data_IF_639166722208
#
_entry.id   IF_639166722208
#
_cell.length_a   1.000
_cell.length_b   1.000
_cell.length_c   1.000
_cell.angle_alpha   90.00
_cell.angle_beta   90.00
_cell.angle_gamma   90.00
#
_symmetry.space_group_name_H-M   'P 1'
#
loop_
_entity.id
_entity.type
_entity.pdbx_description
1 polymer ?
#
# COMPACT_ATOMS: atom_id res chain seq x y z
N UNK A 1 34.87 -11.23 19.45
CA UNK A 1 33.98 -10.37 20.69
C UNK A 1 33.35 -9.36 19.43
N UNK A 2 32.19 -10.12 18.55
CA UNK A 2 31.35 -8.83 17.77
C UNK A 2 31.28 -7.70 19.03
N UNK A 3 31.50 -6.59 18.06
CA UNK A 3 30.67 -5.16 18.71
C UNK A 3 29.64 -5.18 18.87
N UNK A 4 28.92 -4.79 19.67
CA UNK A 4 27.34 -4.68 20.09
C UNK A 4 26.90 -2.87 19.49
N UNK A 5 26.74 -2.62 18.79
CA UNK A 5 26.66 -0.93 18.27
C UNK A 5 25.38 -1.38 19.05
N UNK A 6 24.99 0.47 19.71
CA UNK A 6 23.98 0.58 20.27
C UNK A 6 23.08 1.68 19.70
N UNK A 7 21.65 1.29 19.53
CA UNK A 7 20.64 2.19 18.98
C UNK A 7 19.32 2.66 19.86
N UNK A 8 19.58 4.04 20.40
CA UNK A 8 18.42 4.36 21.21
C UNK A 8 17.12 4.23 20.04
N UNK A 9 17.00 4.56 19.19
CA UNK A 9 15.61 4.03 18.29
C UNK A 9 16.17 3.21 17.17
N UNK A 10 15.53 2.39 16.68
CA UNK A 10 16.21 1.14 15.81
C UNK A 10 14.64 0.84 14.84
N UNK A 11 14.69 1.29 13.95
CA UNK A 11 13.68 1.10 12.78
C UNK A 11 14.07 -0.16 11.99
N UNK A 12 13.48 -1.29 11.35
CA UNK A 12 13.48 -2.21 10.60
C UNK A 12 12.62 -1.73 9.62
N UNK A 13 13.13 -1.35 8.51
CA UNK A 13 12.34 -1.29 7.22
C UNK A 13 12.79 0.43 6.77
N UNK A 14 12.65 0.80 5.18
CA UNK A 14 12.89 2.04 4.81
C UNK A 14 11.70 2.13 3.54
N UNK A 15 10.48 1.47 4.10
CA UNK A 15 9.19 1.49 3.94
C UNK A 15 8.42 3.00 4.28
N UNK A 16 7.15 3.35 3.36
CA UNK A 16 6.31 4.42 4.26
C UNK A 16 6.28 4.46 5.17
N UNK A 17 6.38 3.48 6.50
CA UNK A 17 5.99 3.18 7.86
C UNK A 17 7.17 3.50 8.53
N UNK A 18 8.31 3.21 8.01
CA UNK A 18 9.86 2.94 8.62
C UNK A 18 10.52 4.62 8.41
N UNK A 19 9.90 5.14 6.83
CA UNK A 19 10.64 6.40 6.86
C UNK A 19 9.76 7.46 7.68
N UNK A 20 8.47 7.58 7.55
CA UNK A 20 7.67 8.43 8.03
C UNK A 20 7.81 8.19 10.10
N UNK A 21 8.17 6.83 10.26
CA UNK A 21 8.42 6.99 11.83
C UNK A 21 9.98 7.70 11.92
N UNK A 22 10.96 7.68 11.19
CA UNK A 22 12.25 8.33 11.46
C UNK A 22 12.12 9.49 11.07
N UNK A 23 11.39 10.50 10.07
CA UNK A 23 11.35 11.47 10.34
C UNK A 23 10.78 12.43 11.43
N UNK A 24 9.38 11.89 11.63
CA UNK A 24 9.09 11.67 13.22
C UNK A 24 9.54 12.07 14.34
N UNK A 25 10.14 10.99 14.36
CA UNK A 25 11.54 11.16 15.53
C UNK A 25 12.59 11.74 15.25
N UNK A 26 12.57 12.21 14.32
CA UNK A 26 13.67 13.40 14.11
C UNK A 26 13.62 14.95 13.90
N UNK A 27 12.18 15.15 13.42
CA UNK A 27 11.30 16.22 13.95
C UNK A 27 10.69 16.90 15.19
N UNK A 28 10.81 15.25 16.32
CA UNK A 28 10.61 15.31 18.06
C UNK A 28 11.90 15.86 18.62
N UNK A 29 12.73 15.18 18.19
CA UNK A 29 14.28 14.40 19.11
C UNK A 29 15.56 14.11 17.79
N UNK A 30 15.96 15.71 18.05
CA UNK A 30 16.72 16.11 17.11
C UNK A 30 18.57 15.33 16.46
N UNK A 31 18.40 15.41 18.56
CA UNK A 31 19.87 14.74 18.52
C UNK A 31 19.61 13.56 19.16
N UNK A 32 18.35 12.54 18.86
CA UNK A 32 18.12 11.30 19.07
C UNK A 32 19.24 10.25 18.23
N UNK A 33 19.53 9.49 18.60
CA UNK A 33 20.35 8.04 18.04
C UNK A 33 19.29 7.28 17.14
N UNK A 34 19.34 7.13 16.33
CA UNK A 34 18.65 6.98 15.49
C UNK A 34 18.88 6.57 13.93
N UNK A 35 18.83 4.44 14.11
CA UNK A 35 19.22 3.68 12.93
C UNK A 35 18.31 2.73 12.42
N UNK A 36 17.89 3.22 11.09
CA UNK A 36 17.10 2.64 10.23
C UNK A 36 18.12 1.27 9.35
N UNK A 37 17.23 0.09 9.07
CA UNK A 37 17.68 -0.79 8.48
C UNK A 37 17.03 -1.62 7.39
N UNK A 38 17.21 -1.47 6.44
CA UNK A 38 17.15 -1.79 4.97
C UNK A 38 17.55 -3.11 4.07
N UNK A 39 17.18 -3.65 3.80
CA UNK A 39 17.28 -5.28 3.26
C UNK A 39 17.84 -4.76 1.73
N UNK A 40 17.14 -3.63 1.17
CA UNK A 40 17.40 -2.65 -0.28
C UNK A 40 18.97 -2.46 -0.07
N UNK A 41 19.32 -2.50 -1.89
CA UNK A 41 20.67 -1.66 -1.24
C UNK A 41 20.60 0.04 -2.29
N UNK A 42 19.41 0.12 -1.86
CA UNK A 42 19.26 1.60 -2.56
C UNK A 42 18.51 2.77 -1.42
N UNK A 43 18.45 3.68 -1.92
CA UNK A 43 17.71 4.77 -1.09
C UNK A 43 16.32 4.52 -0.91
N UNK A 44 15.74 4.60 0.04
CA UNK A 44 14.53 4.52 0.16
C UNK A 44 13.62 5.45 -1.06
N UNK A 45 12.96 4.74 -1.63
CA UNK A 45 11.99 4.72 -2.54
C UNK A 45 10.35 4.81 -2.59
N UNK A 46 9.29 5.18 -3.57
CA UNK A 46 8.33 5.34 -3.95
C UNK A 46 7.71 3.87 -4.45
N UNK A 47 7.58 2.95 -4.41
CA UNK A 47 6.98 1.84 -4.09
C UNK A 47 5.64 1.99 -5.38
N UNK A 48 4.71 3.17 -5.12
CA UNK A 48 3.71 3.29 -5.61
C UNK A 48 4.11 4.04 -7.07
N UNK A 49 4.82 4.58 -7.31
CA UNK A 49 5.74 4.88 -8.34
C UNK A 49 6.50 4.23 -9.15
N UNK A 50 6.68 2.95 -9.12
CA UNK A 50 7.51 1.53 -9.95
C UNK A 50 6.83 1.67 -11.24
N UNK A 51 5.49 1.69 -11.11
CA UNK A 51 4.91 1.50 -12.67
C UNK A 51 5.02 2.65 -13.47
N UNK A 52 4.78 4.25 -13.44
CA UNK A 52 5.32 4.80 -13.97
C UNK A 52 6.82 5.39 -14.55
N UNK A 53 7.91 4.87 -13.25
CA UNK A 53 8.91 4.53 -14.19
C UNK A 53 8.87 3.52 -15.38
N UNK A 54 8.35 2.11 -15.30
CA UNK A 54 8.47 1.01 -15.80
C UNK A 54 7.83 2.15 -17.33
N UNK A 55 6.91 2.96 -16.81
CA UNK A 55 6.28 3.61 -18.15
C UNK A 55 7.32 4.26 -18.60
N UNK A 56 8.05 5.25 -17.68
CA UNK A 56 8.98 6.03 -18.62
C UNK A 56 8.78 7.48 -18.20
N UNK A 57 7.96 7.89 -17.66
CA UNK A 57 7.01 9.19 -17.55
C UNK A 57 7.38 9.84 -16.26
N UNK A 58 8.30 8.90 -15.53
CA UNK A 58 9.42 9.93 -13.91
C UNK A 58 10.97 8.63 -15.01
N UNK A 59 12.04 9.63 -14.09
CA UNK A 59 13.36 8.76 -14.20
C UNK A 59 13.38 8.20 -12.81
N UNK A 60 14.29 7.75 -12.97
CA UNK A 60 15.45 6.98 -11.73
C UNK A 60 14.94 7.77 -10.29
N UNK A 61 15.43 9.13 -10.37
CA UNK A 61 15.86 9.92 -9.33
C UNK A 61 14.59 10.18 -8.37
N UNK A 62 13.85 10.46 -9.80
CA UNK A 62 11.75 11.20 -8.79
C UNK A 62 11.32 10.05 -8.15
N UNK A 63 12.16 8.72 -8.14
CA UNK A 63 11.64 7.48 -7.37
C UNK A 63 11.94 7.63 -6.07
N UNK A 64 12.91 8.21 -5.65
CA UNK A 64 13.56 8.30 -4.06
C UNK A 64 13.17 9.23 -3.36
N UNK A 65 12.96 8.99 -2.05
CA UNK A 65 11.83 9.47 -1.12
C UNK A 65 13.40 10.14 -0.30
N UNK A 66 14.35 9.89 -0.27
CA UNK A 66 15.86 10.27 0.65
C UNK A 66 16.44 10.45 0.06
N UNK A 67 17.65 11.26 -0.12
CA UNK A 67 19.12 11.32 -0.64
C UNK A 67 20.15 11.45 0.31
N UNK A 68 21.18 11.01 0.08
CA UNK A 68 22.16 10.79 1.26
C UNK A 68 22.40 12.74 1.80
N UNK A 69 22.04 13.51 1.14
CA UNK A 69 22.60 14.83 2.12
C UNK A 69 21.67 15.00 2.71
N UNK A 70 20.06 13.73 2.72
CA UNK A 70 18.90 14.22 3.57
C UNK A 70 19.36 13.60 5.13
N UNK A 71 19.88 12.42 4.99
CA UNK A 71 20.08 11.06 5.51
C UNK A 71 21.34 12.24 6.93
N UNK A 72 22.47 12.44 5.94
CA UNK A 72 23.50 13.03 6.32
C UNK A 72 22.96 13.79 7.66
N UNK A 73 22.54 15.17 6.53
CA UNK A 73 21.78 16.32 7.51
C UNK A 73 20.93 16.32 8.94
N UNK A 74 19.93 14.89 8.61
CA UNK A 74 19.26 14.36 9.96
C UNK A 74 19.75 13.76 11.08
N UNK A 75 21.02 13.24 10.47
CA UNK A 75 21.63 12.30 11.47
C UNK A 75 21.45 10.92 11.73
N UNK A 76 20.41 10.12 10.34
CA UNK A 76 19.82 9.15 10.76
C UNK A 76 20.97 7.82 10.24
N UNK A 77 21.34 7.28 10.90
CA UNK A 77 22.33 5.77 10.74
C UNK A 77 21.05 5.08 9.53
N UNK A 78 21.50 4.94 8.43
CA UNK A 78 21.34 4.03 7.14
C UNK A 78 21.83 3.32 7.13
N UNK A 79 21.19 1.59 7.40
CA UNK A 79 21.92 0.58 6.95
C UNK A 79 20.95 0.03 5.92
N UNK A 80 21.94 0.42 4.82
CA UNK A 80 21.65 -0.76 3.29
C UNK A 80 22.16 -1.85 3.29
N UNK A 81 21.40 -2.78 2.23
CA UNK A 81 21.68 -4.05 2.23
C UNK A 81 22.12 -4.67 3.78
N UNK A 82 21.34 -4.71 4.72
CA UNK A 82 21.13 -5.12 6.31
C UNK A 82 19.62 -5.70 6.18
N UNK A 83 19.59 -7.00 6.22
CA UNK A 83 18.93 -7.76 6.48
C UNK A 83 18.62 -8.47 7.91
N UNK A 84 16.90 -7.93 8.64
CA UNK A 84 17.44 -8.30 10.06
C UNK A 84 16.50 -9.94 10.38
N UNK A 85 17.57 -10.71 10.42
CA UNK A 85 16.86 -12.07 10.46
C UNK A 85 16.15 -12.51 12.29
N UNK A 86 16.53 -12.01 13.67
CA UNK A 86 16.40 -12.58 14.67
C UNK A 86 15.72 -11.05 15.64
N UNK A 87 14.90 -11.17 15.97
CA UNK A 87 14.76 -10.09 17.48
C UNK A 87 14.96 -11.04 18.13
N UNK A 88 15.82 -10.45 19.48
CA UNK A 88 16.10 -10.79 20.53
C UNK A 88 15.57 -9.67 21.95
N UNK A 89 13.95 -9.93 22.55
CA UNK A 89 13.11 -8.79 23.11
C UNK A 89 13.73 -8.70 24.36
N UNK A 90 14.60 -10.29 24.94
CA UNK A 90 15.18 -10.38 26.13
C UNK A 90 16.86 -9.54 26.35
N UNK A 91 17.32 -9.47 25.39
CA UNK A 91 17.92 -9.10 25.27
C UNK A 91 18.46 -7.65 24.57
N UNK A 92 17.21 -7.28 24.39
CA UNK A 92 16.93 -5.75 23.61
C UNK A 92 17.65 -5.30 22.30
N UNK A 93 17.99 -6.72 21.51
CA UNK A 93 18.79 -6.74 20.09
C UNK A 93 17.88 -7.13 19.05
N UNK A 94 18.53 -6.55 17.73
CA UNK A 94 18.36 -7.44 16.31
C UNK A 94 19.65 -8.14 15.94
N UNK A 95 18.92 -9.38 15.31
CA UNK A 95 20.69 -10.12 14.99
C UNK A 95 20.42 -9.71 13.16
N UNK A 96 21.22 -9.19 12.32
CA UNK A 96 21.55 -8.97 10.66
C UNK A 96 22.10 -10.22 10.27
N UNK A 97 21.81 -10.44 9.00
CA UNK A 97 22.05 -11.68 8.36
C UNK A 97 23.56 -11.63 8.07
N UNK A 98 24.28 -10.85 8.36
CA UNK A 98 25.62 -10.60 8.58
C UNK A 98 26.33 -11.18 9.48
N UNK A 99 25.42 -11.31 10.30
CA UNK A 99 25.95 -11.95 11.98
C UNK A 99 26.11 -10.54 13.20
N UNK A 100 25.96 -9.06 12.57
CA UNK A 100 25.76 -7.99 13.40
C UNK A 100 24.99 -8.04 14.20
N UNK A 101 25.22 -7.75 15.55
CA UNK A 101 23.72 -7.48 16.61
C UNK A 101 23.49 -6.02 16.62
N UNK A 102 22.45 -5.57 16.90
CA UNK A 102 22.44 -4.15 16.88
C UNK A 102 21.39 -4.29 17.97
N UNK A 103 22.05 -3.42 19.40
CA UNK A 103 20.99 -3.13 20.60
C UNK A 103 20.17 -1.91 20.37
N UNK A 104 19.06 -2.13 21.13
CA UNK A 104 18.34 -0.85 21.23
C UNK A 104 17.11 -0.98 22.44
N UNK A 105 16.92 0.82 22.82
CA UNK A 105 16.29 0.96 23.57
C UNK A 105 14.44 1.25 23.30
N UNK A 106 14.52 1.31 21.77
CA UNK A 106 13.03 1.22 21.18
C UNK A 106 12.89 0.59 19.91
N UNK A 107 12.18 -0.24 19.62
CA UNK A 107 11.83 -0.78 18.41
C UNK A 107 11.24 -0.41 17.68
N UNK A 108 10.96 -0.13 16.08
CA UNK A 108 9.88 -0.20 15.31
C UNK A 108 10.01 -1.50 14.43
N UNK A 109 8.89 -2.20 14.25
CA UNK A 109 9.05 -2.93 12.90
C UNK A 109 8.63 -3.01 12.06
N UNK A 110 8.92 -2.52 11.29
CA UNK A 110 8.13 -1.70 9.27
C UNK A 110 8.64 -2.60 8.20
N UNK A 111 8.94 -3.78 8.59
CA UNK A 111 9.65 -4.66 7.46
C UNK A 111 8.38 -4.81 5.88
N UNK A 112 7.09 -4.55 6.36
CA UNK A 112 6.22 -4.28 5.79
C UNK A 112 5.41 -5.85 4.77
N UNK A 113 5.88 -6.26 3.57
CA UNK A 113 4.44 -7.59 3.14
C UNK A 113 5.67 -7.86 2.37
N UNK A 114 5.50 -9.30 1.94
CA UNK A 114 6.36 -10.17 0.99
C UNK A 114 5.05 -10.66 0.14
N UNK A 115 5.37 -11.04 -1.60
CA UNK A 115 4.82 -11.18 -2.47
C UNK A 115 4.37 -12.71 -2.11
N UNK A 116 2.88 -12.76 -2.47
CA UNK A 116 2.87 -14.14 -2.79
C UNK A 116 3.03 -15.04 -3.92
N UNK A 117 3.91 -16.41 -3.81
CA UNK A 117 4.22 -16.45 -5.18
C UNK A 117 3.79 -17.87 -5.07
N UNK A 118 3.55 -18.40 -6.07
CA UNK A 118 2.90 -20.32 -6.59
C UNK A 118 4.81 -20.74 -6.36
N UNK A 119 4.57 -22.39 -5.97
CA UNK A 119 5.64 -22.83 -6.05
C UNK A 119 6.44 -22.91 -7.54
N UNK A 120 5.22 -22.98 -8.48
CA UNK A 120 5.61 -23.20 -9.81
C UNK A 120 6.01 -21.70 -10.81
N UNK A 121 5.90 -20.16 -10.37
CA UNK A 121 6.72 -19.18 -10.18
C UNK A 121 7.34 -19.20 -9.19
N UNK A 122 8.15 -19.50 -8.46
CA UNK A 122 9.04 -20.02 -7.15
C UNK A 122 10.34 -20.58 -8.34
N UNK A 123 9.69 -21.69 -9.37
CA UNK A 123 10.78 -22.13 -10.05
C UNK A 123 11.30 -21.63 -11.55
N UNK A 124 10.66 -20.62 -11.68
CA UNK A 124 10.82 -19.83 -12.61
C UNK A 124 11.85 -18.57 -12.66
N UNK A 125 12.31 -18.39 -14.13
CA UNK A 125 13.29 -17.08 -13.96
C UNK A 125 12.36 -15.97 -14.34
N UNK A 126 13.18 -14.63 -14.42
CA UNK A 126 12.18 -13.41 -14.72
C UNK A 126 10.91 -13.18 -14.01
N UNK A 127 10.68 -13.75 -12.87
CA UNK A 127 9.27 -13.69 -11.82
C UNK A 127 9.42 -12.58 -11.40
N UNK A 128 8.88 -11.56 -11.18
CA UNK A 128 9.10 -9.71 -10.63
C UNK A 128 7.76 -9.77 -9.76
N UNK A 129 7.56 -8.63 -8.82
CA UNK A 129 6.35 -9.02 -8.05
C UNK A 129 6.22 -7.59 -7.70
N UNK A 130 7.36 -6.74 -9.06
CA UNK A 130 6.67 -5.12 -9.21
C UNK A 130 6.42 -4.57 -7.05
N UNK A 131 7.41 -4.75 -6.16
CA UNK A 131 7.96 -3.84 -5.49
C UNK A 131 9.09 -3.25 -5.12
N UNK A 132 10.21 -3.58 -5.39
CA UNK A 132 11.32 -3.00 -5.43
C UNK A 132 11.54 -2.37 -6.37
N UNK A 133 12.70 -1.79 -6.25
CA UNK A 133 13.70 -0.91 -7.58
C UNK A 133 14.23 -1.81 -8.60
N UNK A 134 14.57 -3.12 -8.19
CA UNK A 134 15.09 -3.95 -8.42
C UNK A 134 14.40 -4.71 -9.68
N UNK A 135 12.86 -4.82 -8.81
CA UNK A 135 11.78 -5.78 -10.04
C UNK A 135 11.06 -4.76 -11.00
N UNK A 136 11.47 -3.26 -10.93
CA UNK A 136 11.33 -2.61 -12.02
C UNK A 136 12.27 -2.38 -13.13
N UNK A 137 13.41 -2.48 -12.47
CA UNK A 137 14.43 -2.38 -13.36
C UNK A 137 14.55 -3.78 -14.53
N UNK A 138 14.49 -4.86 -13.76
CA UNK A 138 14.47 -5.92 -14.14
C UNK A 138 13.15 -6.45 -15.31
N UNK A 139 11.92 -5.93 -15.04
CA UNK A 139 11.15 -6.21 -15.97
C UNK A 139 11.23 -5.17 -17.16
N UNK A 140 11.99 -3.82 -16.92
CA UNK A 140 12.23 -2.87 -17.72
C UNK A 140 13.17 -3.57 -18.94
N UNK A 141 14.26 -4.51 -18.03
CA UNK A 141 15.26 -5.35 -19.03
C UNK A 141 14.54 -5.82 -20.09
N UNK A 142 13.82 -6.99 -19.09
CA UNK A 142 13.33 -8.46 -19.95
C UNK A 142 12.23 -7.98 -20.86
N UNK A 143 10.87 -6.82 -20.51
CA UNK A 143 9.91 -6.71 -21.11
C UNK A 143 10.34 -6.28 -22.67
N UNK A 144 10.45 -7.06 -23.98
CA UNK A 144 10.71 -6.38 -25.02
C UNK A 144 9.07 -7.30 -26.19
N UNK A 145 8.62 -7.89 -26.14
CA UNK A 145 7.79 -8.67 -26.68
C UNK A 145 6.41 -8.61 -25.98
N UNK A 146 6.08 -9.52 -25.18
CA UNK A 146 5.24 -9.68 -24.20
C UNK A 146 5.10 -10.49 -22.90
N UNK A 147 4.56 -9.66 -22.39
CA UNK A 147 4.60 -10.08 -21.11
C UNK A 147 3.19 -11.01 -20.35
N UNK A 148 3.42 -11.73 -18.99
CA UNK A 148 2.31 -12.16 -18.46
C UNK A 148 2.30 -11.05 -17.13
N UNK A 149 1.16 -10.94 -16.72
CA UNK A 149 0.70 -10.79 -15.46
C UNK A 149 -0.09 -11.64 -14.49
N UNK A 150 0.50 -11.89 -13.44
CA UNK A 150 -0.73 -13.01 -12.95
C UNK A 150 -1.23 -12.53 -11.60
N UNK A 151 -2.54 -11.85 -11.83
CA UNK A 151 -2.95 -10.92 -10.32
C UNK A 151 -3.95 -9.89 -11.67
N UNK A 152 -4.73 -9.54 -10.81
CA UNK A 152 -5.63 -8.67 -11.17
C UNK A 152 -6.05 -7.14 -10.25
N UNK A 153 -5.36 -7.51 -9.41
CA UNK A 153 -5.32 -6.41 -8.15
C UNK A 153 -4.94 -4.93 -9.01
N UNK A 154 -5.13 -3.89 -7.86
CA UNK A 154 -4.66 -2.64 -8.33
C UNK A 154 -3.03 -1.93 -8.60
N UNK A 155 -2.15 -3.22 -8.06
CA UNK A 155 -0.83 -3.70 -8.79
C UNK A 155 -0.95 -3.61 -10.20
N UNK A 156 -1.34 -5.09 -10.52
CA UNK A 156 -1.59 -5.71 -11.97
C UNK A 156 -1.90 -4.61 -13.03
N UNK A 157 -2.94 -4.06 -12.59
CA UNK A 157 -3.79 -2.83 -13.18
C UNK A 157 -2.61 -2.07 -13.89
N UNK A 158 -1.95 -1.34 -13.03
CA UNK A 158 -0.94 -0.06 -13.02
C UNK A 158 0.35 -0.64 -13.85
N UNK A 159 0.55 -2.04 -13.77
CA UNK A 159 2.06 -2.78 -14.49
C UNK A 159 1.36 -2.45 -15.81
N UNK A 160 0.08 -3.11 -15.88
CA UNK A 160 -0.81 -3.72 -17.60
C UNK A 160 -0.73 -1.96 -18.29
N UNK A 161 -1.15 -1.40 -17.55
CA UNK A 161 -1.19 0.10 -18.59
C UNK A 161 0.09 0.68 -18.74
N UNK A 162 1.07 0.29 -17.54
CA UNK A 162 2.44 1.11 -17.78
C UNK A 162 3.19 0.02 -18.84
N UNK A 163 3.16 -0.97 -18.86
CA UNK A 163 3.73 -2.26 -19.93
C UNK A 163 2.99 -1.82 -21.46
N UNK A 164 2.03 -1.39 -21.59
CA UNK A 164 1.15 -1.40 -22.97
C UNK A 164 1.47 0.51 -23.05
N UNK A 165 1.60 1.13 -22.58
CA UNK A 165 2.00 2.26 -22.81
C UNK A 165 3.91 2.17 -23.59
N UNK A 166 4.65 1.52 -22.89
CA UNK A 166 5.82 1.17 -23.47
C UNK A 166 5.67 0.24 -24.72
N UNK A 167 4.68 0.19 -25.41
CA UNK A 167 4.05 -0.92 -26.32
C UNK A 167 4.82 -2.52 -26.56
N UNK A 168 4.51 -2.98 -25.33
CA UNK A 168 4.41 -4.38 -24.99
C UNK A 168 3.42 -4.78 -24.44
N UNK A 169 3.10 -6.79 -25.37
CA UNK A 169 1.61 -6.84 -25.60
C UNK A 169 1.87 -7.37 -24.13
N UNK A 170 0.71 -7.22 -23.56
CA UNK A 170 0.23 -7.81 -22.35
C UNK A 170 -0.48 -8.41 -21.95
N UNK A 171 -0.82 -9.51 -21.30
CA UNK A 171 -1.53 -10.46 -20.66
C UNK A 171 -1.94 -11.14 -19.39
N UNK A 172 -3.20 -10.44 -18.75
CA UNK A 172 -3.21 -10.46 -17.68
C UNK A 172 -4.13 -11.70 -17.15
N UNK A 173 -3.55 -12.36 -16.54
CA UNK A 173 -4.29 -13.95 -16.04
C UNK A 173 -5.06 -14.02 -14.77
N UNK A 174 -6.61 -13.89 -14.68
CA UNK A 174 -7.16 -13.79 -13.32
C UNK A 174 -8.23 -14.60 -13.13
N UNK A 175 -8.14 -15.11 -11.23
CA UNK A 175 -9.02 -16.76 -11.36
C UNK A 175 -10.47 -15.60 -11.69
N UNK A 176 -10.46 -14.42 -11.66
CA UNK A 176 -12.40 -14.40 -11.66
C UNK A 176 -12.31 -12.68 -12.78
N UNK A 177 -12.47 -11.62 -12.40
CA UNK A 177 -12.11 -10.30 -12.94
C UNK A 177 -11.26 -9.58 -12.42
N UNK A 178 -11.29 -8.54 -13.21
CA UNK A 178 -10.15 -7.31 -12.80
C UNK A 178 -11.02 -6.33 -11.49
N UNK A 179 -9.64 -5.86 -10.65
CA UNK A 179 -10.12 -4.83 -9.70
C UNK A 179 -11.68 -5.54 -8.51
N UNK A 180 -11.84 -6.99 -8.35
CA UNK A 180 -13.31 -7.45 -7.83
C UNK A 180 -12.90 -7.28 -6.63
N UNK A 181 -12.20 -6.48 -5.74
CA UNK A 181 -12.42 -6.28 -4.17
C UNK A 181 -12.36 -4.99 -4.23
N UNK A 182 -12.04 -4.05 -4.91
CA UNK A 182 -12.28 -3.02 -4.93
C UNK A 182 -13.10 -1.95 -5.57
N UNK A 183 -13.99 -2.35 -6.48
CA UNK A 183 -15.17 -2.31 -7.01
C UNK A 183 -16.06 -3.11 -7.47
N UNK A 184 -17.57 -2.50 -7.49
CA UNK A 184 -18.51 -3.06 -7.65
C UNK A 184 -18.46 -3.79 -9.28
N UNK A 185 -19.30 -5.14 -9.66
CA UNK A 185 -19.48 -5.65 -10.95
C UNK A 185 -19.44 -4.70 -12.23
N UNK A 186 -19.87 -3.97 -12.10
CA UNK A 186 -20.00 -2.85 -13.35
C UNK A 186 -18.82 -2.05 -13.61
N UNK A 187 -18.69 -1.45 -12.18
CA UNK A 187 -17.37 -0.63 -12.70
C UNK A 187 -16.02 -1.96 -12.77
N UNK A 188 -15.66 -2.50 -12.69
CA UNK A 188 -15.07 -3.55 -12.96
C UNK A 188 -14.64 -3.99 -14.39
N UNK A 189 -16.57 -4.16 -14.95
CA UNK A 189 -17.04 -4.60 -16.37
C UNK A 189 -16.59 -3.17 -17.27
N UNK A 190 -16.68 -1.49 -16.92
CA UNK A 190 -15.89 -0.60 -17.50
C UNK A 190 -14.46 -0.54 -17.32
N UNK A 191 -13.85 -1.18 -16.29
CA UNK A 191 -12.20 -0.73 -16.57
C UNK A 191 -12.01 -2.20 -17.26
N UNK A 192 -12.57 -3.41 -17.39
CA UNK A 192 -12.36 -4.34 -18.57
C UNK A 192 -12.04 -3.63 -19.80
N UNK A 193 -13.32 -3.39 -20.60
CA UNK A 193 -13.56 -2.69 -21.54
C UNK A 193 -12.84 -1.58 -22.33
N UNK A 194 -12.02 -0.98 -21.04
CA UNK A 194 -11.10 0.31 -21.13
C UNK A 194 -9.76 -0.81 -21.55
N UNK A 195 -9.48 -1.28 -20.72
CA UNK A 195 -7.99 -2.32 -20.83
C UNK A 195 -8.31 -3.19 -21.76
N UNK A 196 -9.08 -3.51 -22.12
CA UNK A 196 -9.23 -4.59 -23.61
C UNK A 196 -9.38 -3.34 -25.01
N UNK A 197 -9.83 -2.46 -25.00
CA UNK A 197 -10.07 -1.23 -26.29
C UNK A 197 -8.75 -1.07 -26.62
N UNK A 198 -7.78 -1.03 -25.10
CA UNK A 198 -5.87 -0.68 -25.48
C UNK A 198 -5.28 -1.47 -25.45
N UNK A 199 -6.05 -2.84 -25.90
CA UNK A 199 -4.72 -3.74 -26.17
C UNK A 199 -4.55 -4.84 -24.97
N UNK A 200 -4.85 -5.10 -23.67
CA UNK A 200 -4.84 -5.66 -22.76
C UNK A 200 -5.25 -6.72 -22.63
N UNK A 201 -4.52 -7.78 -23.29
CA UNK A 201 -5.39 -9.45 -23.30
C UNK A 201 -5.82 -9.98 -21.80
N UNK A 202 -6.74 -9.93 -21.22
CA UNK A 202 -7.41 -10.78 -20.10
C UNK A 202 -8.34 -12.00 -20.77
N UNK A 203 -7.14 -12.35 -19.41
CA UNK A 203 -7.86 -14.01 -19.35
C UNK A 203 -8.63 -14.52 -17.88
N UNK A 204 -9.85 -14.71 -18.03
CA UNK A 204 -10.42 -14.68 -16.16
C UNK A 204 -10.76 -16.39 -16.19
N UNK A 205 -10.64 -16.68 -15.34
CA UNK A 205 -10.80 -18.33 -14.67
C UNK A 205 -10.32 -18.85 -14.86
N UNK A 206 -8.79 -18.54 -15.27
CA UNK A 206 -7.83 -19.69 -15.68
C UNK A 206 -6.57 -18.95 -14.18
N UNK A 207 -5.94 -20.43 -14.27
CA UNK A 207 -4.66 -20.38 -13.40
C UNK A 207 -3.35 -20.28 -14.38
N UNK A 208 -2.37 -19.40 -13.70
CA UNK A 208 -1.28 -20.33 -14.51
C UNK A 208 -0.70 -21.58 -14.62
N UNK A 209 -0.51 -22.09 -15.61
CA UNK A 209 0.09 -23.77 -15.49
C UNK A 209 1.61 -22.96 -16.57
N UNK A 210 2.69 -23.35 -15.48
CA UNK A 210 4.04 -23.19 -16.86
C UNK A 210 3.96 -24.39 -17.57
N UNK A 211 4.05 -24.34 -19.00
CA UNK A 211 4.77 -25.17 -19.70
C UNK A 211 6.34 -25.65 -19.49
N UNK A 212 6.51 -26.88 -19.77
CA UNK A 212 7.86 -27.78 -19.92
C UNK A 212 9.15 -27.04 -20.04
N UNK A 213 8.92 -26.02 -21.00
CA UNK A 213 9.88 -25.29 -21.80
C UNK A 213 9.83 -23.89 -20.82
N UNK A 214 11.19 -23.31 -20.77
CA UNK A 214 11.38 -22.15 -20.61
C UNK A 214 10.98 -21.46 -21.29
N UNK A 215 9.93 -19.75 -21.11
CA UNK A 215 9.01 -18.50 -21.47
C UNK A 215 7.92 -19.41 -22.48
N UNK A 216 7.22 -20.39 -21.90
CA UNK A 216 6.12 -20.62 -22.38
C UNK A 216 5.38 -21.02 -21.00
N UNK A 217 3.98 -20.39 -21.56
CA UNK A 217 2.90 -20.52 -20.39
C UNK A 217 1.52 -21.55 -21.01
N UNK A 218 0.29 -22.07 -20.37
CA UNK A 218 -0.68 -22.60 -20.79
C UNK A 218 -0.88 -21.67 -20.20
N UNK A 219 -2.14 -20.35 -21.03
CA UNK A 219 -2.67 -19.24 -20.74
C UNK A 219 -4.29 -19.67 -21.51
N UNK A 220 -5.71 -20.45 -20.56
CA UNK A 220 -6.27 -20.63 -21.01
C UNK A 220 -6.16 -22.52 -21.57
N UNK A 221 -6.57 -22.44 -22.93
CA UNK A 221 -5.96 -23.65 -23.90
C UNK A 221 -4.81 -23.45 -24.86
N UNK A 222 -4.05 -22.17 -24.88
CA UNK A 222 -3.24 -21.68 -26.01
C UNK A 222 -1.62 -21.90 -25.31
N UNK A 223 -0.80 -22.51 -25.69
CA UNK A 223 0.05 -21.87 -25.91
C UNK A 223 1.14 -20.49 -25.93
N UNK A 224 1.71 -19.58 -25.47
CA UNK A 224 2.14 -18.63 -25.32
C UNK A 224 3.16 -18.35 -25.06
N UNK A 225 4.30 -17.65 -25.87
CA UNK A 225 5.78 -17.56 -25.32
C UNK A 225 5.62 -16.28 -24.61
N UNK A 226 6.76 -16.00 -23.87
CA UNK A 226 6.57 -14.68 -22.42
C UNK A 226 7.73 -14.24 -22.52
N UNK A 227 8.31 -13.01 -22.69
CA UNK A 227 9.93 -12.83 -22.24
C UNK A 227 9.73 -12.44 -20.05
N UNK A 228 9.00 -12.31 -19.74
CA UNK A 228 9.13 -12.53 -18.09
C UNK A 228 7.26 -12.10 -17.49
N UNK A 229 7.31 -12.33 -15.79
CA UNK A 229 6.02 -13.12 -15.62
C UNK A 229 5.91 -11.64 -14.49
N UNK A 230 5.11 -11.25 -14.57
CA UNK A 230 4.59 -9.68 -13.16
C UNK A 230 3.70 -10.29 -12.08
N UNK A 231 4.23 -10.98 -10.95
CA UNK A 231 3.21 -11.44 -10.10
C UNK A 231 2.91 -10.80 -8.99
N UNK A 232 1.52 -10.33 -9.48
CA UNK A 232 0.91 -9.97 -8.40
C UNK A 232 -0.71 -10.30 -7.53
N UNK A 233 -0.16 -11.20 -7.02
CA UNK A 233 -1.59 -11.94 -6.39
C UNK A 233 -1.68 -11.86 -5.02
N UNK A 234 -1.00 -10.56 -4.50
CA UNK A 234 -1.10 -10.38 -3.01
C UNK A 234 0.04 -10.35 -2.27
N UNK A 235 -0.10 -10.02 -1.48
CA UNK A 235 1.31 -10.19 -0.01
C UNK A 235 0.77 -10.44 0.87
N UNK A 236 1.71 -11.26 1.75
CA UNK A 236 1.76 -11.08 3.13
C UNK A 236 2.21 -10.67 4.06
N UNK A 237 2.34 -10.33 5.26
CA UNK A 237 3.17 -10.10 6.22
C UNK A 237 4.49 -10.49 6.42
N UNK A 238 5.55 -9.52 6.44
CA UNK A 238 6.42 -10.30 6.57
C UNK A 238 7.84 -9.72 7.69
N UNK A 239 8.36 -10.31 9.02
CA UNK A 239 9.03 -9.80 10.05
C UNK A 239 10.13 -10.73 10.27
N UNK A 240 10.92 -10.28 10.95
CA UNK A 240 11.96 -11.12 11.31
C UNK A 240 11.32 -11.79 12.85
N UNK A 241 11.59 -13.58 12.98
CA UNK A 241 10.71 -13.89 14.13
C UNK A 241 11.34 -13.68 15.29
N UNK A 242 10.78 -13.26 16.10
CA UNK A 242 10.91 -12.84 17.54
C UNK A 242 11.35 -14.42 18.27
N UNK A 243 12.55 -14.46 19.32
CA UNK A 243 12.41 -15.34 20.14
C UNK A 243 11.25 -16.17 20.89
N UNK A 244 10.52 -17.46 21.09
CA UNK A 244 9.67 -17.75 21.40
C UNK A 244 7.92 -16.90 21.14
N UNK A 245 8.24 -16.83 19.90
CA UNK A 245 6.91 -16.46 19.32
C UNK A 245 5.99 -15.20 20.75
N UNK A 246 6.84 -14.53 21.29
CA UNK A 246 6.54 -13.13 21.87
C UNK A 246 5.68 -12.80 21.63
N UNK A 247 5.52 -11.75 20.54
CA UNK A 247 4.59 -10.86 19.29
C UNK A 247 3.45 -11.98 19.12
N UNK A 248 2.48 -11.30 19.66
CA UNK A 248 0.57 -11.77 18.92
C UNK A 248 1.06 -11.66 17.58
N UNK A 249 0.02 -12.17 17.07
CA UNK A 249 -0.41 -12.53 15.62
C UNK A 249 -1.31 -12.06 15.99
N UNK A 250 -2.21 -11.34 14.65
CA UNK A 250 -3.68 -11.68 14.60
C UNK A 250 -4.34 -12.62 13.37
N UNK A 251 -5.47 -12.27 13.22
CA UNK A 251 -6.02 -13.55 12.58
C UNK A 251 -5.78 -13.52 11.31
N UNK A 252 -5.32 -12.25 10.25
CA UNK A 252 -4.52 -12.41 8.93
C UNK A 252 -3.12 -12.80 8.79
N UNK A 253 -2.20 -12.66 9.99
CA UNK A 253 -1.29 -13.27 10.40
C UNK A 253 -0.42 -12.49 10.40
N UNK A 254 -0.51 -10.82 10.32
CA UNK A 254 -0.06 -9.46 10.40
C UNK A 254 0.40 -9.43 12.41
N UNK A 255 1.38 -8.57 12.61
CA UNK A 255 1.66 -8.66 13.84
C UNK A 255 0.24 -7.73 14.91
N UNK A 256 -0.44 -8.14 15.98
CA UNK A 256 -1.26 -7.83 16.65
C UNK A 256 -0.45 -6.21 17.30
N UNK A 257 -0.98 -5.55 17.37
CA UNK A 257 -0.70 -3.75 17.76
C UNK A 257 -1.93 -3.21 18.40
N UNK A 258 -1.49 -2.07 19.96
CA UNK A 258 -2.58 -1.23 20.35
C UNK A 258 -2.92 -0.22 19.28
N UNK A 259 -4.01 0.42 19.84
CA UNK A 259 -4.00 1.96 19.07
C UNK A 259 -2.91 2.77 18.99
N UNK A 260 -1.76 2.39 19.92
CA UNK A 260 -0.62 2.58 19.99
C UNK A 260 0.50 2.33 19.21
N UNK A 261 0.35 1.82 18.33
CA UNK A 261 1.17 1.08 17.63
C UNK A 261 2.23 0.34 17.91
N UNK A 262 1.93 -0.36 19.79
CA UNK A 262 2.91 -1.00 20.62
C UNK A 262 2.35 -2.71 20.44
N UNK A 263 3.09 -3.29 20.26
CA UNK A 263 2.98 -5.36 19.72
C UNK A 263 2.56 -5.54 21.90
N UNK A 264 2.34 -6.68 21.66
CA UNK A 264 2.13 -7.25 23.15
C UNK A 264 3.64 -7.37 24.17
N UNK A 265 4.69 -7.12 23.15
CA UNK A 265 5.93 -6.48 23.74
C UNK A 265 6.51 -5.14 24.11
N UNK A 266 6.42 -5.01 25.42
CA UNK A 266 6.62 -3.48 25.87
C UNK A 266 8.11 -3.03 25.04
N UNK A 267 7.96 -2.05 24.70
CA UNK A 267 9.48 -0.76 23.80
C UNK A 267 9.18 -1.53 22.39
N UNK A 268 8.44 -2.46 22.01
CA UNK A 268 8.53 -2.96 20.38
C UNK A 268 7.32 -2.63 19.92
N UNK A 269 7.12 -1.98 19.06
CA UNK A 269 6.20 -1.10 18.05
C UNK A 269 6.37 -1.77 16.65
N UNK A 270 5.06 -1.91 16.02
CA UNK A 270 4.99 -2.25 14.48
C UNK A 270 4.34 -1.34 13.98
N UNK A 271 4.22 -1.22 12.47
CA UNK A 271 3.57 -0.74 11.57
C UNK A 271 3.81 -1.00 9.83
N UNK A 272 2.75 -0.49 9.46
CA UNK A 272 2.99 -0.90 7.34
C UNK A 272 2.07 -2.15 7.58
N UNK A 273 2.55 -2.83 6.67
CA UNK A 273 1.88 -3.92 5.76
C UNK A 273 2.41 -5.28 6.58
N UNK A 274 3.10 -4.92 7.70
CA UNK A 274 3.20 -6.37 8.47
C UNK A 274 1.84 -6.34 10.02
N UNK A 275 1.54 -5.32 9.61
CA UNK A 275 0.47 -4.88 11.19
C UNK A 275 -1.06 -5.89 10.67
N UNK A 276 -1.86 -6.01 12.17
CA UNK A 276 -3.30 -5.97 11.89
C UNK A 276 -3.73 -4.61 12.07
N UNK A 277 -4.74 -3.42 11.71
CA UNK A 277 -4.90 -2.49 12.05
C UNK A 277 -6.96 -2.60 11.51
N UNK A 278 -7.26 -1.70 12.40
CA UNK A 278 -8.93 -1.62 12.38
C UNK A 278 -9.22 -0.90 10.87
N UNK A 279 -10.24 -1.25 10.24
CA UNK A 279 -10.62 -1.25 9.38
C UNK A 279 -12.00 0.14 10.07
N UNK A 280 -12.13 0.70 9.78
CA UNK A 280 -13.04 1.91 10.44
C UNK A 280 -14.37 1.49 9.70
N UNK A 281 -14.68 1.13 8.37
CA UNK A 281 -15.37 1.01 7.43
C UNK A 281 -16.74 -0.45 8.11
N UNK A 282 -15.79 -1.18 8.39
CA UNK A 282 -16.18 -2.92 8.69
C UNK A 282 -16.14 -3.37 10.20
N UNK A 283 -15.20 -2.23 10.70
CA UNK A 283 -15.13 -3.21 12.26
C UNK A 283 -14.00 -3.92 12.40
N UNK A 284 -13.78 -4.52 11.64
CA UNK A 284 -12.47 -5.58 11.19
C UNK A 284 -11.18 -5.13 11.40
N UNK A 285 -10.48 -6.09 12.20
CA UNK A 285 -8.77 -5.73 12.33
C UNK A 285 -8.55 -7.02 11.18
N UNK A 286 -7.20 -6.42 10.15
CA UNK A 286 -6.51 -7.18 9.09
C UNK A 286 -5.51 -6.28 8.25
N UNK A 287 -5.12 -6.89 7.95
CA UNK A 287 -3.96 -6.43 6.96
C UNK A 287 -4.03 -5.20 5.84
N UNK A 288 -3.90 -3.93 6.12
CA UNK A 288 -4.20 -2.84 5.43
C UNK A 288 -2.86 -2.40 4.59
N UNK A 289 -2.86 -3.58 3.55
CA UNK A 289 -1.19 -3.03 2.77
C UNK A 289 -1.58 -1.66 1.46
N UNK A 290 -1.18 -0.55 2.45
CA UNK A 290 -1.69 0.80 1.48
C UNK A 290 -0.41 1.62 2.19
N UNK A 291 0.02 2.17 1.37
CA UNK A 291 1.01 3.39 1.66
C UNK A 291 0.14 4.73 2.60
N UNK A 292 -0.67 5.46 2.70
CA UNK A 292 -1.11 6.40 3.07
C UNK A 292 -1.43 5.89 4.82
N UNK A 293 -2.21 4.85 4.86
CA UNK A 293 -2.23 4.19 6.44
C UNK A 293 -0.45 3.89 7.15
N UNK A 294 0.11 3.37 6.16
CA UNK A 294 1.37 2.62 6.55
C UNK A 294 2.45 4.09 6.73
N UNK A 295 2.17 4.91 6.65
CA UNK A 295 2.80 6.36 6.62
C UNK A 295 2.28 7.27 8.01
N UNK A 296 1.07 6.69 8.31
CA UNK A 296 -0.18 7.55 9.26
C UNK A 296 0.40 6.60 10.42
N UNK A 297 0.52 4.72 10.41
CA UNK A 297 1.17 4.06 11.40
C UNK A 297 2.21 4.50 12.26
N UNK A 298 3.36 4.66 11.33
CA UNK A 298 4.71 5.20 11.64
C UNK A 298 4.84 6.08 12.43
N UNK A 299 4.26 7.41 12.11
CA UNK A 299 3.65 8.74 12.62
C UNK A 299 3.53 8.32 14.34
N UNK A 300 2.46 7.57 14.01
CA UNK A 300 1.82 7.16 15.79
C UNK A 300 3.24 6.47 16.82
N UNK A 301 3.51 5.35 15.46
CA UNK A 301 4.74 4.85 16.46
C UNK A 301 5.69 5.05 16.66
N UNK A 302 6.37 6.30 16.20
CA UNK A 302 7.08 6.96 16.53
C UNK A 302 7.19 7.86 17.97
N UNK A 303 5.68 8.28 17.61
CA UNK A 303 5.02 9.52 19.03
C UNK A 303 5.65 8.82 19.97
N UNK A 304 4.75 7.29 20.39
CA UNK A 304 4.84 6.23 21.25
C UNK A 304 5.81 6.20 21.92
N UNK A 305 7.22 6.08 20.77
CA UNK A 305 8.19 5.53 20.93
C UNK A 305 9.35 6.46 21.61
N UNK A 306 9.15 7.80 21.46
CA UNK A 306 9.80 8.77 22.03
C UNK A 306 8.63 9.28 23.45
N UNK A 307 8.79 8.57 23.99
CA UNK A 307 7.20 9.12 25.23
C UNK A 307 6.80 10.00 25.00
N UNK A 308 5.61 10.13 23.59
CA UNK A 308 4.72 11.08 23.55
C UNK A 308 3.64 10.42 23.39
N UNK A 309 2.02 11.11 23.48
CA UNK A 309 1.25 10.11 23.05
C UNK A 309 0.24 10.28 21.51
N UNK A 310 0.50 9.08 21.22
CA UNK A 310 -0.32 9.53 19.85
C UNK A 310 -1.73 7.76 19.91
N UNK A 311 -2.92 7.72 19.21
CA UNK A 311 -3.52 7.23 18.87
C UNK A 311 -4.13 6.49 17.32
N UNK A 312 -4.18 5.75 16.73
CA UNK A 312 -4.43 5.28 15.49
C UNK A 312 -5.69 5.31 15.79
N UNK A 313 -6.44 6.18 15.23
CA UNK A 313 -8.31 5.80 14.79
C UNK A 313 -8.15 4.41 13.80
N UNK A 314 -7.56 4.07 13.17
CA UNK A 314 -8.05 2.94 12.24
C UNK A 314 -7.46 3.18 11.01
N UNK A 315 -8.03 2.71 10.06
CA UNK A 315 -7.79 2.94 8.14
C UNK A 315 -9.03 3.15 7.56
N UNK A 316 -9.04 4.06 6.66
CA UNK A 316 -10.26 4.14 6.15
C UNK A 316 -9.44 3.41 4.43
N UNK A 317 -10.01 1.79 3.94
CA UNK A 317 -9.30 2.05 3.25
C UNK A 317 -9.51 2.37 1.50
N UNK A 318 -8.39 3.24 1.26
CA UNK A 318 -8.57 3.57 -0.08
C UNK A 318 -7.67 3.58 -1.65
N UNK A 319 -8.33 3.25 -2.67
CA UNK A 319 -7.00 3.38 -3.66
C UNK A 319 -7.33 4.14 -4.88
N UNK A 320 -6.61 4.58 -5.34
CA UNK A 320 -7.00 5.65 -6.82
C UNK A 320 -6.12 4.47 -8.04
N UNK A 321 -7.11 4.59 -8.64
CA UNK A 321 -6.37 3.69 -9.59
C UNK A 321 -6.64 4.42 -10.99
N UNK A 322 -5.49 4.97 -11.88
CA UNK A 322 -5.90 5.23 -13.85
C UNK A 322 -5.87 4.72 -14.39
N UNK A 323 -6.45 4.22 -15.62
CA UNK A 323 -6.94 3.06 -16.64
C UNK A 323 -6.96 4.42 -17.82
N UNK A 324 -5.32 4.21 -18.50
CA UNK A 324 -5.15 5.03 -19.84
C UNK A 324 -6.33 6.22 -19.70
N UNK A 325 -5.95 7.36 -18.97
CA UNK A 325 -6.37 8.65 -18.59
C UNK A 325 -8.07 8.76 -17.85
N UNK A 326 -7.92 7.81 -17.67
CA UNK A 326 -9.65 7.90 -16.51
C UNK A 326 -9.26 7.24 -15.44
N UNK A 327 -9.44 8.12 -14.50
CA UNK A 327 -9.47 7.75 -12.67
C UNK A 327 -10.42 7.20 -12.11
N UNK A 328 -10.43 6.37 -11.51
CA UNK A 328 -11.20 4.91 -10.72
C UNK A 328 -10.73 5.38 -9.13
N UNK A 329 -11.65 5.71 -8.07
CA UNK A 329 -11.48 5.97 -6.85
C UNK A 329 -12.28 5.23 -6.05
N UNK A 330 -11.87 4.22 -5.68
CA UNK A 330 -12.92 3.55 -4.19
C UNK A 330 -11.96 4.10 -2.40
N UNK A 331 -12.66 4.16 -1.54
CA UNK A 331 -12.38 4.03 -0.47
C UNK A 331 -13.72 3.21 0.36
N UNK A 332 -13.45 2.49 1.44
CA UNK A 332 -14.16 2.08 2.49
C UNK A 332 -15.45 0.55 1.95
N UNK A 333 -16.15 0.60 2.25
CA UNK A 333 -16.96 -0.53 2.20
C UNK A 333 -17.51 -0.79 0.76
N UNK A 334 -18.00 -1.95 0.65
CA UNK A 334 -18.76 -1.83 -1.43
C UNK A 334 -19.96 -2.96 -0.62
N UNK A 335 -19.88 -3.41 0.53
CA UNK A 335 -20.87 -3.96 1.44
C UNK A 335 -21.83 -2.85 2.21
N UNK A 336 -23.20 -2.58 1.23
CA UNK A 336 -24.21 -2.01 1.78
C UNK A 336 -25.43 -1.67 1.04
N UNK A 337 -25.99 -0.38 0.83
CA UNK A 337 -27.04 0.16 0.18
C UNK A 337 -26.55 1.18 -0.73
N UNK A 338 -26.72 1.14 -1.79
CA UNK A 338 -26.00 2.22 -3.35
C UNK A 338 -26.89 3.20 -3.14
N UNK A 339 -25.99 4.33 -3.61
CA UNK A 339 -26.57 5.38 -3.84
C UNK A 339 -26.03 5.93 -4.73
N UNK A 340 -26.38 6.01 -6.27
CA UNK A 340 -26.14 6.72 -7.37
C UNK A 340 -25.75 8.41 -7.46
N UNK A 341 -25.04 9.03 -7.74
CA UNK A 341 -25.03 10.07 -8.02
C UNK A 341 -24.53 10.70 -9.20
N UNK A 342 -24.71 11.63 -9.81
CA UNK A 342 -24.09 12.10 -11.15
C UNK A 342 -22.63 12.97 -10.63
N UNK A 343 -21.35 12.36 -11.52
CA UNK A 343 -20.74 13.39 -11.23
C UNK A 343 -20.22 14.57 -12.37
N UNK A 344 -19.22 15.14 -12.09
CA UNK A 344 -19.36 16.30 -13.33
C UNK A 344 -18.68 15.83 -14.28
N UNK A 345 -18.13 15.08 -14.67
CA UNK A 345 -17.70 14.48 -15.76
C UNK A 345 -17.17 12.22 -14.94
N UNK A 346 -18.35 12.14 -15.15
CA UNK A 346 -18.51 10.83 -14.44
C UNK A 346 -19.47 10.29 -13.34
N UNK A 347 -19.22 9.36 -12.50
CA UNK A 347 -20.16 9.07 -11.26
C UNK A 347 -19.28 8.70 -10.34
N UNK A 348 -20.43 9.12 -9.19
CA UNK A 348 -20.37 8.95 -7.36
C UNK A 348 -21.06 7.79 -7.13
N UNK A 349 -20.26 6.75 -6.87
CA UNK A 349 -21.08 5.87 -6.25
C UNK A 349 -21.18 5.70 -4.69
N UNK A 350 -22.14 6.13 -3.70
CA UNK A 350 -21.77 6.37 -2.20
C UNK A 350 -22.79 4.68 -1.92
N UNK A 351 -21.50 3.78 -0.99
CA UNK A 351 -22.04 2.54 -0.21
C UNK A 351 -22.64 3.26 1.00
N UNK A 352 -23.84 2.76 1.65
CA UNK A 352 -24.32 3.19 3.22
C UNK A 352 -25.03 2.07 3.72
N UNK A 353 -24.67 2.03 5.11
CA UNK A 353 -25.41 1.13 6.34
C UNK A 353 -26.02 2.17 7.66
N UNK A 354 -27.31 1.89 7.61
CA UNK A 354 -27.39 2.54 9.07
C UNK A 354 -28.03 3.74 8.46
N UNK A 355 -28.20 4.02 7.59
CA UNK A 355 -27.96 5.65 6.54
C UNK A 355 -26.86 6.66 6.62
N UNK A 356 -25.88 5.45 7.29
CA UNK A 356 -24.77 6.37 7.39
C UNK A 356 -23.74 6.06 5.83
N UNK A 357 -22.66 6.79 5.72
CA UNK A 357 -21.81 6.95 4.50
C UNK A 357 -20.43 5.94 5.12
N UNK A 358 -20.54 4.86 4.28
CA UNK A 358 -19.20 3.68 4.65
C UNK A 358 -18.54 3.45 3.56
N UNK A 359 -18.89 3.86 2.45
CA UNK A 359 -18.02 3.55 1.40
C UNK A 359 -18.37 4.51 0.07
N UNK A 360 -17.40 4.98 -0.71
CA UNK A 360 -17.73 5.43 -1.90
C UNK A 360 -16.55 4.95 -3.20
N UNK A 361 -17.37 4.96 -4.56
CA UNK A 361 -16.95 4.86 -5.59
C UNK A 361 -16.92 5.95 -6.50
N UNK A 362 -15.49 6.37 -6.80
CA UNK A 362 -15.80 7.48 -7.82
C UNK A 362 -14.86 7.16 -9.13
N UNK A 363 -15.73 7.48 -10.38
CA UNK A 363 -15.18 7.42 -11.92
C UNK A 363 -15.23 8.99 -12.50
N UNK A 364 -13.89 9.35 -13.49
CA UNK A 364 -13.84 10.37 -14.02
C UNK A 364 -12.99 11.69 -13.05
N UNK A 365 -14.19 12.55 -13.10
CA UNK A 365 -13.89 13.53 -12.29
C UNK A 365 -13.83 12.90 -10.54
N UNK A 366 -12.56 12.88 -10.14
CA UNK A 366 -12.31 12.48 -8.67
C UNK A 366 -11.98 13.71 -7.26
N UNK A 367 -12.08 14.96 -8.10
CA UNK A 367 -11.69 16.11 -7.32
C UNK A 367 -12.13 16.17 -5.61
N UNK A 368 -13.64 15.69 -5.63
CA UNK A 368 -14.37 15.64 -4.23
C UNK A 368 -13.88 14.34 -3.25
N UNK A 369 -12.83 13.46 -4.07
CA UNK A 369 -12.42 12.20 -3.03
C UNK A 369 -11.95 12.73 -1.73
N UNK A 370 -11.80 13.37 -1.24
CA UNK A 370 -11.10 13.83 0.25
C UNK A 370 -12.24 13.85 0.68
N UNK A 371 -12.82 15.01 0.71
CA UNK A 371 -14.56 14.97 0.92
C UNK A 371 -15.09 13.91 1.34
N UNK A 372 -15.66 12.57 0.49
CA UNK A 372 -16.45 11.90 0.97
C UNK A 372 -15.15 10.89 1.67
N UNK A 373 -14.09 10.98 1.70
CA UNK A 373 -13.39 10.55 2.69
C UNK A 373 -13.36 10.83 4.00
N UNK A 374 -13.44 12.42 4.25
CA UNK A 374 -13.94 12.90 5.64
C UNK A 374 -15.18 12.05 6.10
N UNK A 375 -16.22 12.40 4.86
CA UNK A 375 -17.73 12.40 5.45
C UNK A 375 -17.71 10.38 6.01
N UNK A 376 -17.09 9.74 5.36
CA UNK A 376 -17.03 8.27 6.04
C UNK A 376 -16.03 7.92 7.24
N UNK A 377 -15.13 8.52 7.30
CA UNK A 377 -14.13 8.85 8.80
C UNK A 377 -15.28 9.48 9.64
N UNK A 378 -16.16 10.66 9.74
CA UNK A 378 -17.18 10.92 10.34
C UNK A 378 -18.14 10.57 10.50
N UNK A 379 -18.31 9.23 10.04
CA UNK A 379 -19.59 8.90 10.04
C UNK A 379 -21.10 9.67 9.41
N UNK A 380 -20.52 10.57 8.50
CA UNK A 380 -21.69 11.57 8.15
C UNK A 380 -22.83 11.05 7.91
N UNK A 381 -24.66 10.96 8.12
CA UNK A 381 -25.56 10.53 7.66
C UNK A 381 -25.74 10.91 6.43
N UNK A 382 -25.99 10.61 4.87
CA UNK A 382 -26.77 10.88 4.08
C UNK A 382 -28.20 11.58 3.98
N UNK A 383 -28.83 11.64 4.97
CA UNK A 383 -29.60 12.88 5.66
C UNK A 383 -29.23 14.48 5.52
N UNK A 384 -28.23 14.42 6.62
CA UNK A 384 -27.19 15.64 6.63
C UNK A 384 -26.91 16.41 5.56
N UNK A 385 -25.90 15.32 4.78
CA UNK A 385 -25.70 16.02 3.04
C UNK A 385 -27.20 16.58 2.40
N UNK A 386 -28.01 15.27 2.72
CA UNK A 386 -29.20 16.31 1.99
C UNK A 386 -29.88 17.44 2.56
N UNK A 387 -29.82 17.78 4.11
CA UNK A 387 -30.28 18.73 4.44
C UNK A 387 -29.40 20.42 4.13
N UNK A 388 -28.45 19.57 3.93
CA UNK A 388 -26.99 20.86 3.72
C UNK A 388 -26.99 21.19 2.14
N UNK A 389 -27.97 20.70 1.12
CA UNK A 389 -27.85 20.62 -0.03
C UNK A 389 -26.77 20.25 -1.08
N UNK A 390 -26.19 19.32 -0.10
CA UNK A 390 -25.05 18.72 -1.01
C UNK A 390 -25.48 17.55 -1.36
N UNK A 391 -26.58 16.66 -1.48
CA UNK A 391 -27.12 15.80 -2.32
C UNK A 391 -28.59 16.09 -2.16
N UNK A 392 -29.18 15.85 -2.68
CA UNK A 392 -28.94 14.99 -4.69
C UNK A 392 -29.27 16.74 -5.41
N UNK A 393 -28.84 17.42 -6.27
CA UNK A 393 -29.06 18.21 -7.07
C UNK A 393 -28.21 18.10 -8.05
N UNK A 394 -28.37 17.64 -9.78
CA UNK A 394 -27.25 17.17 -10.29
C UNK A 394 -26.54 19.00 -11.17
N UNK A 395 -25.83 19.47 -10.07
CA UNK A 395 -24.67 20.25 -10.00
C UNK A 395 -23.98 19.47 -9.34
N UNK A 396 -22.62 19.58 -10.15
CA UNK A 396 -21.34 19.73 -9.35
C UNK A 396 -20.76 19.48 -8.43
N UNK A 397 -21.11 18.73 -7.60
CA UNK A 397 -19.90 18.93 -6.16
C UNK A 397 -18.88 19.72 -6.42
N UNK A 398 -18.83 21.29 -6.34
CA UNK A 398 -17.78 21.72 -6.02
C UNK A 398 -16.83 21.48 -4.71
N UNK A 399 -15.96 21.03 -4.96
CA UNK A 399 -15.16 20.52 -3.49
C UNK A 399 -14.40 21.57 -2.72
N UNK A 400 -14.74 22.76 -3.26
CA UNK A 400 -14.56 24.24 -2.42
C UNK A 400 -15.80 24.38 -1.64
N UNK A 401 -17.25 24.46 -2.28
CA UNK A 401 -18.17 24.40 -1.91
C UNK A 401 -18.52 23.70 -0.49
N UNK A 402 -18.12 22.32 -0.47
CA UNK A 402 -17.70 21.35 0.43
C UNK A 402 -17.08 21.67 1.70
N UNK A 403 -15.69 22.42 0.93
CA UNK A 403 -14.43 22.16 2.20
C UNK A 403 -15.22 23.54 2.86
N UNK A 404 -15.70 25.29 1.92
CA UNK A 404 -15.62 26.33 2.55
C UNK A 404 -17.07 25.82 4.02
N UNK A 405 -17.82 25.05 3.57
CA UNK A 405 -18.81 24.76 4.85
C UNK A 405 -19.09 24.11 5.83
N UNK A 406 -17.62 22.97 5.74
CA UNK A 406 -16.99 22.38 6.67
C UNK A 406 -16.55 23.11 7.66
N UNK A 407 -15.53 23.87 7.11
CA UNK A 407 -14.64 25.10 7.68
C UNK A 407 -15.70 26.30 8.58
N UNK A 408 -16.96 26.75 7.69
CA UNK A 408 -17.94 27.56 8.74
C UNK A 408 -18.18 27.02 9.70
N UNK A 409 -18.27 25.31 9.79
CA UNK A 409 -19.46 24.44 11.06
C UNK A 409 -17.97 24.68 11.97
N UNK A 410 -16.76 24.08 11.66
CA UNK A 410 -15.90 23.95 12.74
C UNK A 410 -15.64 24.92 13.64
N UNK A 411 -15.94 26.39 12.99
CA UNK A 411 -15.55 27.54 13.58
C UNK A 411 -16.96 28.05 14.18
N UNK A 412 -18.14 27.62 14.25
CA UNK A 412 -19.49 27.72 14.59
C UNK A 412 -19.42 26.96 16.10
N UNK A 413 -19.12 25.77 16.02
CA UNK A 413 -19.42 24.80 16.95
C UNK A 413 -17.84 25.07 17.94
N UNK A 414 -17.10 26.09 17.68
CA UNK A 414 -16.00 26.59 18.46
C UNK A 414 -16.00 27.91 19.23
N UNK A 415 -17.10 28.32 18.95
CA UNK A 415 -17.95 29.22 20.32
C UNK A 415 -19.08 29.05 20.74
#
# INVERSE_FOLDING_TARGET
MTETAKARYLILGAGAAGISAAEKIRERRKEAELTVVSRENNMPISPVALPEYIEGSISKDELFLWDRSYVEENGIELMLNSEAIRIDHRDNSVILANGKSLSFERLLIATGAKPILTPDLLRKDRVFALRTLEDAEGIIRCAKERVIIYGAGAIAIKAAVALRRRGVEVIVICRSRVLRRLFDDDLCGEINCQLVANGVKIVGSCEFNSCSSDKKALVGDEEVSYDCIVAAMGVKPSFPPLNNGAIGLGRTGGIAVDDCMQTTVPGIYAAGDCVETLDITTGKRGVMALWPPAAEEGKVAAINMIGESATYAGTLPSNVIEVFGNSFVTMGSLTGHKLNLPGRDGSIRLTTRGGKIVGCQMVGDVEGAGAFASFIRNQTRVSDLKRLGILPYGKALQADLLLSQIRARKNAASQ
#
